data_IF_320891425774
#
_entry.id   IF_320891425774
#
_cell.length_a   1.000
_cell.length_b   1.000
_cell.length_c   1.000
_cell.angle_alpha   90.00
_cell.angle_beta   90.00
_cell.angle_gamma   90.00
#
_symmetry.space_group_name_H-M   'P 1'
#
loop_
_entity.id
_entity.type
_entity.pdbx_description
1 polymer ?
#
# COMPACT_ATOMS: atom_id res chain seq x y z
N UNK A 1 4.66 0.27 20.47
CA UNK A 1 5.61 0.39 18.76
C UNK A 1 4.52 0.30 17.46
N UNK A 2 3.39 -0.54 17.70
CA UNK A 2 2.03 -0.77 16.42
C UNK A 2 1.77 0.55 15.74
N UNK A 3 1.62 1.48 16.62
CA UNK A 3 0.85 2.46 16.02
C UNK A 3 1.84 3.82 15.42
N UNK A 4 3.41 3.68 15.84
CA UNK A 4 4.19 4.56 15.39
C UNK A 4 4.30 3.92 14.14
N UNK A 5 4.81 2.48 13.92
CA UNK A 5 5.51 1.75 12.87
C UNK A 5 3.80 1.83 11.45
N UNK A 6 2.82 1.93 11.70
CA UNK A 6 1.49 2.03 11.15
C UNK A 6 1.40 3.37 10.20
N UNK A 7 1.68 4.57 11.45
CA UNK A 7 1.72 5.71 10.90
C UNK A 7 3.29 6.16 10.11
N UNK A 8 4.06 5.34 10.15
CA UNK A 8 4.98 5.84 9.58
C UNK A 8 5.58 4.56 8.40
N UNK A 9 4.43 3.96 8.12
CA UNK A 9 3.77 2.73 6.89
C UNK A 9 3.30 4.09 6.01
N UNK A 10 1.84 4.45 6.53
CA UNK A 10 1.02 5.55 5.90
C UNK A 10 1.76 7.17 5.74
N UNK A 11 2.58 7.10 6.05
CA UNK A 11 3.79 8.52 5.09
C UNK A 11 4.12 7.66 4.12
N UNK A 12 4.40 6.61 3.30
CA UNK A 12 4.76 5.87 2.36
C UNK A 12 4.45 5.83 0.74
N UNK A 13 3.25 6.38 1.27
CA UNK A 13 1.84 6.89 -0.08
C UNK A 13 1.62 5.43 -0.96
N UNK A 14 1.75 4.27 0.24
CA UNK A 14 1.37 2.94 -0.65
C UNK A 14 -0.02 2.62 -0.35
N UNK A 15 -1.03 3.56 0.10
CA UNK A 15 -2.46 3.19 0.37
C UNK A 15 -2.51 2.81 1.83
N UNK A 16 -3.66 2.84 2.46
CA UNK A 16 -4.12 2.76 4.24
C UNK A 16 -3.28 1.32 4.48
N UNK A 17 -3.33 1.05 5.93
CA UNK A 17 -2.06 0.02 6.41
C UNK A 17 -3.03 -1.07 6.14
N UNK A 18 -4.30 -1.52 6.49
CA UNK A 18 -5.20 -2.50 6.20
C UNK A 18 -5.31 -2.76 4.61
N UNK A 19 -5.59 -1.75 3.98
CA UNK A 19 -5.80 -2.58 2.57
C UNK A 19 -4.30 -2.86 2.13
N UNK A 20 -3.47 -2.42 2.26
CA UNK A 20 -1.98 -2.55 2.06
C UNK A 20 -1.63 -4.26 2.71
N UNK A 21 -1.81 -4.62 4.12
CA UNK A 21 -2.36 -5.76 4.43
C UNK A 21 -2.80 -6.31 3.95
N UNK A 22 -4.01 -6.52 3.44
CA UNK A 22 -4.91 -7.23 2.71
C UNK A 22 -4.51 -7.68 1.32
N UNK A 23 -3.99 -6.66 0.83
CA UNK A 23 -3.13 -7.28 -0.59
C UNK A 23 -1.97 -7.64 -0.56
N UNK A 24 -1.26 -7.50 0.25
CA UNK A 24 0.00 -8.53 0.40
C UNK A 24 -0.20 -10.15 0.83
N UNK A 25 -1.18 -9.94 2.02
CA UNK A 25 -1.66 -11.37 2.61
C UNK A 25 -2.07 -12.33 0.97
N UNK A 26 -2.91 -11.55 0.45
CA UNK A 26 -3.44 -12.03 -0.75
C UNK A 26 -2.06 -12.43 -1.87
N UNK A 27 -1.36 -11.78 -2.09
CA UNK A 27 0.22 -12.00 -2.76
C UNK A 27 0.60 -13.25 -2.35
N UNK A 28 0.60 -13.73 -1.17
CA UNK A 28 1.46 -14.44 -0.59
C UNK A 28 0.53 -15.77 -0.54
N UNK A 29 -0.50 -15.70 -0.73
CA UNK A 29 -1.79 -16.84 -0.82
C UNK A 29 -2.14 -17.19 -2.03
N UNK A 30 -1.65 -16.27 -3.14
CA UNK A 30 -1.76 -16.79 -4.16
C UNK A 30 -0.70 -16.41 -5.54
N UNK A 31 0.45 -16.57 -4.98
CA UNK A 31 1.77 -16.21 -5.52
C UNK A 31 1.85 -16.57 -6.60
N UNK A 32 2.56 -16.36 -7.71
CA UNK A 32 3.08 -16.97 -8.79
C UNK A 32 1.27 -17.77 -9.54
N UNK A 33 0.05 -16.94 -8.78
CA UNK A 33 -1.09 -17.69 -9.62
C UNK A 33 -1.58 -16.48 -10.39
N UNK A 34 -2.88 -16.91 -11.28
CA UNK A 34 -3.98 -16.06 -11.22
C UNK A 34 -5.16 -15.34 -10.25
N UNK A 35 -5.07 -14.18 -10.13
CA UNK A 35 -5.08 -13.49 -9.00
C UNK A 35 -4.24 -12.78 -8.10
N UNK A 36 -2.69 -13.21 -8.53
CA UNK A 36 -2.00 -12.37 -7.82
C UNK A 36 -2.29 -10.42 -8.44
N UNK A 37 -1.95 -9.50 -7.26
CA UNK A 37 -1.97 -8.12 -7.82
C UNK A 37 -0.66 -7.83 -7.86
N UNK A 38 0.45 -8.27 -8.01
CA UNK A 38 1.34 -7.78 -8.47
C UNK A 38 2.46 -8.89 -8.84
N UNK A 39 1.86 -9.69 -9.70
CA UNK A 39 2.70 -10.45 -10.37
C UNK A 39 3.83 -9.74 -11.69
N UNK A 40 4.67 -10.41 -11.93
CA UNK A 40 5.90 -10.07 -13.04
C UNK A 40 5.45 -11.04 -13.95
N UNK A 41 4.82 -12.22 -14.27
CA UNK A 41 4.24 -12.48 -14.86
C UNK A 41 3.20 -12.53 -15.85
N UNK A 42 2.16 -11.31 -14.75
CA UNK A 42 0.64 -11.43 -15.70
C UNK A 42 0.80 -10.90 -17.08
N UNK A 43 2.11 -10.38 -17.68
CA UNK A 43 1.69 -10.37 -19.48
C UNK A 43 2.64 -11.29 -20.27
N UNK A 44 2.39 -12.30 -19.78
CA UNK A 44 3.10 -13.32 -20.29
C UNK A 44 4.50 -13.31 -20.38
N UNK A 45 5.02 -14.50 -20.94
CA UNK A 45 6.58 -14.72 -21.38
C UNK A 45 7.45 -14.60 -21.88
N UNK A 46 7.10 -13.19 -22.85
CA UNK A 46 8.35 -13.09 -23.84
C UNK A 46 8.55 -11.78 -22.88
N UNK A 47 9.65 -11.27 -23.81
CA UNK A 47 10.46 -10.30 -23.39
C UNK A 47 9.95 -8.78 -23.04
N UNK A 48 9.01 -8.53 -24.04
CA UNK A 48 8.00 -7.06 -23.65
C UNK A 48 7.44 -7.22 -22.35
N UNK A 49 6.86 -8.50 -22.81
CA UNK A 49 5.60 -8.69 -21.18
C UNK A 49 6.78 -9.26 -20.25
N UNK A 50 7.57 -9.61 -19.98
CA UNK A 50 8.21 -9.65 -19.01
C UNK A 50 8.76 -8.45 -18.47
N UNK A 51 9.47 -7.08 -19.18
CA UNK A 51 9.42 -6.19 -18.80
C UNK A 51 8.33 -5.16 -18.82
N UNK A 52 7.79 -5.13 -18.85
CA UNK A 52 6.23 -4.36 -18.68
C UNK A 52 5.49 -5.28 -17.03
N UNK A 53 5.86 -6.28 -17.14
CA UNK A 53 5.25 -7.29 -15.87
C UNK A 53 6.35 -6.97 -14.37
N UNK A 54 7.51 -6.82 -15.16
CA UNK A 54 8.85 -6.20 -13.79
C UNK A 54 8.15 -5.24 -13.37
N UNK A 55 7.48 -3.82 -14.51
CA UNK A 55 7.40 -2.56 -13.90
C UNK A 55 5.80 -2.68 -13.54
N UNK A 56 5.08 -3.37 -14.20
CA UNK A 56 4.12 -3.47 -13.63
C UNK A 56 4.18 -4.18 -11.64
N UNK A 57 5.24 -4.87 -11.35
CA UNK A 57 5.32 -5.63 -9.99
C UNK A 57 5.93 -4.90 -9.23
N UNK A 58 6.46 -3.47 -9.98
CA UNK A 58 7.44 -2.94 -9.43
C UNK A 58 6.70 -1.71 -8.58
N UNK A 59 5.64 -0.90 -9.48
CA UNK A 59 5.18 0.36 -9.33
C UNK A 59 4.14 0.46 -9.72
N UNK A 60 3.80 -0.82 -11.10
CA UNK A 60 2.26 0.00 -11.92
C UNK A 60 1.14 -0.44 -10.95
N UNK A 61 1.35 -1.99 -9.73
CA UNK A 61 0.03 -2.11 -9.54
C UNK A 61 -0.73 -1.20 -8.50
N UNK A 62 0.37 -0.68 -7.89
CA UNK A 62 -0.25 1.15 -7.00
C UNK A 62 -1.17 1.59 -7.74
N UNK A 63 -1.16 1.32 -8.95
CA UNK A 63 -2.02 2.57 -9.48
C UNK A 63 -3.49 2.21 -10.39
N UNK A 64 -3.76 0.63 -9.91
CA UNK A 64 -4.95 -0.20 -10.54
C UNK A 64 -5.84 -0.20 -9.55
N UNK A 65 -6.92 0.17 -9.90
CA UNK A 65 -7.94 -0.17 -9.42
C UNK A 65 -8.50 -1.56 -8.73
N UNK A 66 -7.57 -2.16 -8.73
CA UNK A 66 -7.68 -3.84 -7.98
C UNK A 66 -7.08 -3.81 -6.63
N UNK A 67 -7.95 -3.11 -5.96
CA UNK A 67 -7.46 -3.33 -4.33
C UNK A 67 -8.00 -4.22 -3.70
N UNK A 68 -7.16 -4.67 -2.90
CA UNK A 68 -8.24 -6.48 -2.13
C UNK A 68 -9.06 -5.80 -1.15
N UNK A 69 -9.81 -5.93 -0.94
CA UNK A 69 -11.30 -5.50 0.26
C UNK A 69 -11.12 -6.16 1.16
N UNK A 70 -10.76 -5.43 2.81
CA UNK A 70 -10.61 -5.80 3.72
C UNK A 70 -11.06 -6.94 4.30
N UNK A 71 -12.66 -6.59 3.86
CA UNK A 71 -13.91 -8.19 4.89
C UNK A 71 -13.78 -9.34 3.59
N UNK A 72 -12.85 -9.04 2.39
CA UNK A 72 -12.79 -10.12 1.40
C UNK A 72 -12.46 -11.61 2.12
N UNK A 73 -13.54 -12.50 2.09
CA UNK A 73 -13.30 -13.35 2.71
C UNK A 73 -12.34 -14.46 1.92
N UNK A 74 -11.15 -14.69 2.83
CA UNK A 74 -10.48 -15.56 2.86
C UNK A 74 -10.21 -17.10 2.00
N UNK A 75 -12.00 -17.53 1.90
CA UNK A 75 -12.77 -18.55 1.28
C UNK A 75 -12.30 -18.25 -0.17
N UNK A 76 -12.69 -17.18 -0.97
CA UNK A 76 -12.53 -16.86 -2.58
C UNK A 76 -11.01 -17.12 -2.66
N UNK A 77 -10.06 -16.60 -1.99
CA UNK A 77 -8.56 -17.52 -2.51
C UNK A 77 -7.99 -18.58 -1.98
N UNK A 78 -8.96 -19.77 -0.93
CA UNK A 78 -8.32 -21.31 -1.07
C UNK A 78 -9.78 -21.41 -0.24
N UNK A 79 -10.05 -22.57 -0.58
CA UNK A 79 -11.57 -23.92 -0.53
C UNK A 79 -11.61 -24.11 1.05
N UNK A 80 -11.52 -23.30 1.78
CA UNK A 80 -11.91 -23.31 3.33
C UNK A 80 -12.25 -21.81 3.92
N UNK A 81 -13.57 -22.00 4.71
CA UNK A 81 -13.81 -20.76 5.77
C UNK A 81 -14.11 -19.65 5.61
N UNK A 82 -15.24 -18.94 6.05
CA UNK A 82 -15.05 -17.85 5.36
C UNK A 82 -14.75 -16.78 6.46
N UNK A 83 -13.61 -16.51 7.01
CA UNK A 83 -13.39 -15.53 7.66
C UNK A 83 -12.19 -14.64 6.84
N UNK A 84 -12.29 -12.98 6.87
CA UNK A 84 -12.27 -11.53 6.33
C UNK A 84 -10.69 -12.36 6.28
N UNK A 85 -9.66 -11.75 5.61
CA UNK A 85 -7.97 -12.00 5.34
C UNK A 85 -7.52 -11.27 6.23
N UNK A 86 -7.87 -9.88 6.57
CA UNK A 86 -7.17 -9.42 7.72
C UNK A 86 -8.23 -9.11 8.81
N UNK A 87 -8.55 -10.11 9.64
CA UNK A 87 -9.76 -10.30 10.78
C UNK A 87 -9.20 -9.55 11.99
N UNK A 88 -7.70 -9.92 11.99
CA UNK A 88 -6.84 -9.02 13.09
C UNK A 88 -6.73 -7.68 13.40
N UNK A 89 -6.71 -7.30 11.48
CA UNK A 89 -6.71 -5.74 11.85
C UNK A 89 -7.77 -4.88 12.09
N UNK A 90 -8.70 -5.24 11.74
CA UNK A 90 -10.55 -4.96 11.29
C UNK A 90 -10.38 -5.29 12.79
N UNK A 91 -10.90 -6.07 13.96
CA UNK A 91 -11.18 -6.12 15.20
C UNK A 91 -10.31 -4.56 15.70
N UNK A 92 -8.64 -4.69 15.11
CA UNK A 92 -8.26 -3.24 16.30
C UNK A 92 -8.73 -1.84 15.76
N UNK A 93 -9.35 -1.23 16.89
CA UNK A 93 -9.79 0.20 16.93
C UNK A 93 -9.00 1.42 16.82
N UNK A 94 -7.61 0.77 16.69
CA UNK A 94 -6.43 1.87 17.22
C UNK A 94 -5.52 1.79 15.51
N UNK A 95 -5.71 0.78 15.03
CA UNK A 95 -5.36 0.14 13.43
C UNK A 95 -6.34 0.77 12.39
N UNK A 96 -7.48 0.73 12.89
CA UNK A 96 -8.71 1.48 12.09
C UNK A 96 -8.95 2.94 12.06
N UNK A 97 -8.37 3.75 13.30
CA UNK A 97 -7.83 4.59 12.89
C UNK A 97 -6.80 5.44 12.29
N UNK A 98 -5.66 4.75 12.35
CA UNK A 98 -4.52 5.17 11.61
C UNK A 98 -4.81 4.67 10.15
N UNK A 99 -5.88 4.28 9.76
CA UNK A 99 -6.11 3.83 8.22
C UNK A 99 -6.86 4.81 7.87
N UNK A 100 -7.80 5.05 8.60
CA UNK A 100 -8.78 6.46 8.07
C UNK A 100 -8.31 7.73 8.08
N UNK A 101 -6.90 8.04 9.19
CA UNK A 101 -6.39 9.23 8.95
C UNK A 101 -5.48 9.14 7.41
N UNK A 102 -5.32 7.61 7.00
CA UNK A 102 -4.27 7.80 5.83
C UNK A 102 -4.41 9.78 5.07
N UNK A 103 -5.48 9.65 4.53
CA UNK A 103 -5.73 10.98 3.89
C UNK A 103 -4.83 12.01 4.53
N UNK A 104 -5.44 11.99 5.47
CA UNK A 104 -4.63 13.54 6.33
C UNK A 104 -3.18 12.92 6.89
N UNK A 105 -2.55 12.05 7.05
CA UNK A 105 -0.96 11.47 6.97
C UNK A 105 -0.88 12.32 6.03
N UNK A 106 -1.29 11.81 5.13
CA UNK A 106 -0.82 12.15 3.74
C UNK A 106 -0.44 13.75 3.24
N UNK A 107 -1.34 14.60 3.66
CA UNK A 107 -1.88 15.99 3.40
C UNK A 107 -0.52 16.74 4.37
N UNK A 108 -0.39 16.00 5.40
CA UNK A 108 0.24 16.26 6.99
C UNK A 108 1.75 16.42 6.33
N UNK A 109 2.10 15.07 5.74
CA UNK A 109 3.45 14.63 5.45
C UNK A 109 4.16 15.53 4.64
N UNK A 110 2.86 15.89 3.42
CA UNK A 110 3.50 17.37 2.11
C UNK A 110 3.33 18.69 3.12
N UNK A 111 2.50 18.90 3.90
CA UNK A 111 2.29 20.00 4.67
C UNK A 111 3.68 20.11 5.26
N UNK A 112 4.33 19.40 5.89
CA UNK A 112 5.41 19.28 7.08
C UNK A 112 6.51 19.55 6.60
N UNK A 113 6.98 19.25 5.14
CA UNK A 113 8.15 19.42 3.95
C UNK A 113 8.14 20.76 3.74
N UNK A 114 6.95 21.23 3.28
CA UNK A 114 6.90 22.72 2.49
C UNK A 114 7.11 23.80 3.77
N UNK A 115 6.68 23.67 5.40
CA UNK A 115 7.38 24.20 6.46
C UNK A 115 9.09 24.28 7.13
N UNK A 116 9.57 23.27 6.50
CA UNK A 116 10.83 23.51 6.57
C UNK A 116 11.80 23.89 5.21
N UNK A 117 11.64 24.24 4.62
CA UNK A 117 11.96 25.07 3.06
C UNK A 117 11.45 26.71 3.62
N UNK A 118 12.25 27.12 4.58
CA UNK A 118 11.61 28.29 5.01
C UNK A 118 12.73 29.50 4.04
N UNK A 119 12.52 30.34 4.11
CA UNK A 119 12.57 32.01 3.23
C UNK A 119 14.04 31.93 3.64
N UNK A 120 14.66 31.35 4.28
CA UNK A 120 16.20 32.07 5.10
C UNK A 120 17.27 31.78 4.17
N UNK A 121 17.01 30.82 2.88
CA UNK A 121 18.10 30.52 2.80
C UNK A 121 18.28 31.64 1.00
N UNK A 122 18.03 32.71 0.60
CA UNK A 122 17.83 33.70 -0.02
C UNK A 122 18.18 34.81 0.55
N UNK A 123 18.92 35.60 1.49
CA UNK A 123 19.39 36.70 1.74
C UNK A 123 20.93 36.91 2.34
N UNK A 124 21.63 35.66 1.63
CA UNK A 124 22.98 35.63 1.54
C UNK A 124 24.28 36.42 0.80
N UNK A 125 23.69 36.19 -0.79
CA UNK A 125 24.41 36.60 -1.58
C UNK A 125 24.04 38.10 -2.19
N UNK A 126 24.31 39.34 -1.03
CA UNK A 126 24.32 40.48 -2.05
C UNK A 126 24.93 41.21 -0.82
N UNK A 127 26.59 41.23 -1.05
CA UNK A 127 27.51 42.22 -0.29
C UNK A 127 28.75 42.33 -1.62
#
# INVERSE_FOLDING_TARGET
MRIALAVAGSMSFQGDVIGWVATHRRHHAVTERPGDPHSPHRYGTHLRGQLRGLLHAHVGWLFRNDRTPPELPHSRLRSRGGTPIAPDLLADRDTRAVARAFPALCVLTLACRSRWAGPSAVRGCTA
#
